data_IF_880102573112
#
_entry.id   IF_880102573112
#
_cell.length_a   1.000
_cell.length_b   1.000
_cell.length_c   1.000
_cell.angle_alpha   90.00
_cell.angle_beta   90.00
_cell.angle_gamma   90.00
#
_symmetry.space_group_name_H-M   'P 1'
#
loop_
_entity.id
_entity.type
_entity.pdbx_description
1 polymer ?
#
# COMPACT_ATOMS: atom_id res chain seq x y z
N UNK A 1 35.46 -19.16 -7.51
CA UNK A 1 34.15 -20.30 -7.44
C UNK A 1 33.07 -20.87 -6.58
N UNK A 2 32.12 -20.24 -6.48
CA UNK A 2 31.28 -20.64 -5.39
C UNK A 2 29.94 -20.02 -5.42
N UNK A 3 29.16 -20.30 -6.31
CA UNK A 3 27.40 -19.77 -6.00
C UNK A 3 26.88 -20.56 -5.23
N UNK A 4 27.06 -19.26 -3.87
CA UNK A 4 25.38 -19.14 -3.33
C UNK A 4 23.96 -18.87 -3.70
N UNK A 5 24.01 -19.91 -4.43
CA UNK A 5 22.46 -20.10 -4.67
C UNK A 5 21.83 -20.22 -3.26
N UNK A 6 20.91 -19.27 -3.02
CA UNK A 6 19.90 -19.62 -1.98
C UNK A 6 19.11 -20.39 -2.16
N UNK A 7 19.05 -21.50 -1.95
CA UNK A 7 18.28 -23.00 -2.44
C UNK A 7 17.09 -21.98 -1.61
N UNK A 8 15.89 -21.28 -1.53
CA UNK A 8 14.86 -21.31 -0.37
C UNK A 8 14.57 -22.80 -0.08
N UNK A 9 14.32 -22.96 0.97
CA UNK A 9 14.09 -24.01 1.43
C UNK A 9 13.07 -24.49 1.31
N UNK A 10 11.79 -25.49 1.42
CA UNK A 10 10.56 -25.88 1.58
C UNK A 10 10.35 -25.44 2.69
N UNK A 11 10.92 -25.29 3.86
CA UNK A 11 10.76 -24.62 5.42
C UNK A 11 10.20 -23.35 5.37
N UNK A 12 10.73 -22.38 4.20
CA UNK A 12 10.38 -20.76 3.63
C UNK A 12 9.38 -20.58 3.23
N UNK A 13 8.19 -21.57 2.64
CA UNK A 13 7.16 -21.41 2.29
C UNK A 13 5.99 -21.59 3.46
N UNK A 14 6.23 -23.21 3.80
CA UNK A 14 5.29 -23.49 5.00
C UNK A 14 5.36 -22.31 6.09
N UNK A 15 6.20 -21.47 6.44
CA UNK A 15 6.80 -20.29 7.70
C UNK A 15 6.06 -19.48 7.42
N UNK A 16 5.99 -19.37 5.90
CA UNK A 16 5.18 -17.80 5.10
C UNK A 16 3.68 -18.27 5.54
N UNK A 17 3.07 -19.04 5.04
CA UNK A 17 1.56 -19.53 5.26
C UNK A 17 1.07 -19.69 6.43
N UNK A 18 1.95 -20.44 7.49
CA UNK A 18 1.50 -20.23 8.92
C UNK A 18 1.75 -18.93 9.80
N UNK A 19 2.79 -18.21 9.09
CA UNK A 19 2.85 -16.73 9.72
C UNK A 19 1.69 -15.77 9.18
N UNK A 20 0.87 -15.82 8.30
CA UNK A 20 -0.30 -15.15 7.25
C UNK A 20 -1.50 -15.80 7.73
N UNK A 21 -1.58 -17.45 8.52
CA UNK A 21 -2.30 -17.80 9.27
C UNK A 21 -2.82 -17.59 10.37
N UNK A 22 -1.63 -17.44 11.63
CA UNK A 22 -1.59 -17.09 12.86
C UNK A 22 -1.90 -15.59 12.74
N UNK A 23 -1.37 -14.48 11.81
CA UNK A 23 -1.50 -13.25 12.25
C UNK A 23 -2.28 -12.75 11.65
N UNK A 24 -3.41 -13.36 10.79
CA UNK A 24 -5.04 -12.94 10.57
C UNK A 24 -5.63 -13.94 11.01
N UNK A 25 -5.57 -15.00 11.68
CA UNK A 25 -6.78 -16.01 11.90
C UNK A 25 -7.05 -16.51 11.15
N UNK A 26 -6.52 -16.93 9.75
CA UNK A 26 -7.23 -17.42 8.38
C UNK A 26 -7.04 -18.88 8.14
N UNK A 27 -7.25 -19.87 8.49
CA UNK A 27 -7.38 -20.92 8.01
C UNK A 27 -5.75 -21.58 7.15
N UNK A 28 -5.21 -22.66 7.59
CA UNK A 28 -4.07 -22.65 6.83
C UNK A 28 -4.21 -23.16 5.43
N UNK A 29 -5.45 -24.36 5.61
CA UNK A 29 -6.05 -25.48 4.31
C UNK A 29 -5.89 -24.52 3.10
N UNK A 30 -7.05 -23.34 3.15
CA UNK A 30 -7.39 -22.44 2.20
C UNK A 30 -6.47 -21.24 2.10
N UNK A 31 -5.30 -20.90 2.29
CA UNK A 31 -4.14 -20.73 2.36
C UNK A 31 -3.14 -21.30 1.22
N UNK A 32 -3.15 -22.33 1.57
CA UNK A 32 -2.55 -23.68 0.75
C UNK A 32 -3.08 -23.84 -0.54
N UNK A 33 -4.66 -24.00 -0.51
CA UNK A 33 -5.34 -24.13 -1.68
C UNK A 33 -5.23 -22.90 -2.71
N UNK A 34 -5.03 -21.58 -2.14
CA UNK A 34 -5.23 -20.72 -2.97
C UNK A 34 -3.31 -20.53 -3.63
N UNK A 35 -2.50 -21.22 -3.29
CA UNK A 35 -1.65 -21.08 -3.81
C UNK A 35 -0.75 -22.24 -4.69
N UNK A 36 -1.38 -23.46 -4.34
CA UNK A 36 -1.56 -24.51 -4.92
C UNK A 36 -1.17 -24.94 -6.18
N UNK A 37 -1.96 -23.81 -7.04
CA UNK A 37 -1.93 -23.87 -8.28
C UNK A 37 -0.71 -23.09 -9.26
N UNK A 38 0.00 -22.10 -8.01
CA UNK A 38 1.03 -21.18 -9.00
C UNK A 38 2.28 -21.36 -8.05
N UNK A 39 2.39 -22.49 -7.23
CA UNK A 39 4.03 -22.81 -7.11
C UNK A 39 4.35 -24.29 -7.70
N UNK A 40 4.89 -24.00 -8.67
CA UNK A 40 5.19 -25.07 -9.68
C UNK A 40 6.97 -25.59 -9.50
N UNK A 41 7.74 -25.07 -8.66
CA UNK A 41 8.73 -24.94 -8.22
C UNK A 41 9.07 -24.91 -6.59
N UNK A 42 8.83 -25.04 -5.36
CA UNK A 42 9.12 -24.90 -4.13
C UNK A 42 10.21 -24.21 -4.09
N UNK A 43 11.64 -24.50 -4.78
CA UNK A 43 12.62 -24.03 -4.59
C UNK A 43 12.99 -22.46 -5.04
N UNK A 44 12.13 -22.20 -6.13
CA UNK A 44 12.16 -20.71 -6.68
C UNK A 44 11.46 -19.55 -6.15
N UNK A 45 10.37 -20.05 -5.33
CA UNK A 45 9.51 -19.53 -5.20
C UNK A 45 9.85 -18.12 -3.97
N UNK A 46 9.41 -17.04 -4.60
CA UNK A 46 9.89 -16.10 -3.69
C UNK A 46 8.71 -15.13 -2.57
N UNK A 47 9.27 -15.60 -1.07
CA UNK A 47 8.64 -15.74 -0.15
C UNK A 47 7.69 -14.26 0.21
N UNK A 48 8.62 -13.19 0.03
CA UNK A 48 8.15 -12.09 0.30
C UNK A 48 6.87 -11.47 -0.51
N UNK A 49 6.80 -12.10 -1.83
CA UNK A 49 6.09 -11.80 -2.72
C UNK A 49 4.70 -12.68 -2.75
N UNK A 50 4.94 -14.20 -2.30
CA UNK A 50 4.24 -14.78 -1.72
C UNK A 50 3.17 -14.07 -0.52
N UNK A 51 3.79 -13.88 0.54
CA UNK A 51 3.12 -13.53 2.15
C UNK A 51 2.40 -12.37 1.65
N UNK A 52 2.59 -11.50 0.60
CA UNK A 52 1.93 -9.87 -0.01
C UNK A 52 0.81 -10.29 -0.85
N UNK A 53 0.88 -11.49 -1.76
CA UNK A 53 -0.35 -12.27 -2.18
C UNK A 53 -1.17 -12.61 -1.19
N UNK A 54 -0.54 -13.64 -0.31
CA UNK A 54 -1.79 -14.11 0.80
C UNK A 54 -2.43 -13.09 1.58
N UNK A 55 -1.40 -11.95 2.23
CA UNK A 55 -2.48 -10.84 2.88
C UNK A 55 -2.92 -10.38 2.25
N UNK A 56 -3.16 -9.80 1.18
CA UNK A 56 -3.95 -9.48 0.24
C UNK A 56 -5.78 -10.23 -0.02
N UNK A 57 -6.09 -11.96 -0.10
CA UNK A 57 -6.53 -12.57 0.08
C UNK A 57 -7.59 -12.28 1.35
N UNK A 58 -6.52 -12.22 2.80
CA UNK A 58 -7.24 -12.01 4.22
C UNK A 58 -8.32 -11.64 4.05
N UNK A 59 -8.91 -10.18 3.82
CA UNK A 59 -9.79 -9.43 3.80
C UNK A 59 -11.24 -10.06 3.41
N UNK A 60 -10.70 -10.88 2.11
CA UNK A 60 -12.22 -11.67 0.69
C UNK A 60 -12.32 -12.97 1.62
N UNK A 61 -11.07 -13.54 2.18
CA UNK A 61 -11.44 -14.74 3.22
C UNK A 61 -12.07 -14.36 4.46
N UNK A 62 -12.50 -13.90 5.33
CA UNK A 62 -12.38 -12.98 6.19
C UNK A 62 -14.23 -12.64 6.11
N UNK A 63 -14.69 -12.54 5.01
CA UNK A 63 -15.75 -11.28 4.75
C UNK A 63 -16.77 -13.03 4.54
N UNK A 64 -15.97 -13.56 3.69
CA UNK A 64 -16.72 -14.90 3.25
C UNK A 64 -16.70 -15.76 3.69
N UNK A 65 -16.06 -16.14 5.43
CA UNK A 65 -16.15 -16.78 6.35
C UNK A 65 -17.42 -16.08 7.98
N UNK A 66 -17.44 -14.67 7.69
CA UNK A 66 -18.21 -13.89 8.44
C UNK A 66 -20.01 -14.36 8.05
N UNK A 67 -19.83 -14.07 6.53
CA UNK A 67 -21.15 -14.06 5.86
C UNK A 67 -21.36 -16.03 6.00
N UNK A 68 -20.90 -16.55 5.49
CA UNK A 68 -21.55 -17.65 6.04
C UNK A 68 -21.59 -18.61 7.28
N UNK A 69 -21.43 -17.69 8.25
CA UNK A 69 -21.70 -18.10 9.72
C UNK A 69 -22.95 -17.50 10.24
N UNK A 70 -23.40 -16.37 9.50
CA UNK A 70 -24.53 -15.77 9.75
C UNK A 70 -25.53 -17.06 9.72
N UNK A 71 -26.51 -17.03 11.06
CA UNK A 71 -27.64 -17.56 11.44
C UNK A 71 -28.89 -17.78 10.25
N UNK A 72 -29.34 -18.45 9.52
CA UNK A 72 -30.62 -18.66 8.58
C UNK A 72 -31.75 -19.85 9.35
N UNK A 73 -32.81 -18.94 9.14
CA UNK A 73 -33.86 -19.28 9.86
C UNK A 73 -34.68 -20.57 8.31
N UNK A 74 -33.80 -20.65 7.37
CA UNK A 74 -33.93 -21.48 6.61
C UNK A 74 -33.08 -23.01 6.82
N UNK A 75 -33.47 -24.07 6.94
CA UNK A 75 -32.89 -25.38 7.35
C UNK A 75 -31.88 -25.48 6.15
N UNK A 76 -32.61 -25.30 5.09
CA UNK A 76 -31.84 -26.09 3.74
C UNK A 76 -30.82 -24.69 3.41
N UNK A 77 -30.78 -23.35 3.78
CA UNK A 77 -29.90 -22.45 3.31
C UNK A 77 -29.02 -22.08 4.43
N UNK A 78 -29.17 -23.20 5.74
CA UNK A 78 -28.53 -23.20 6.87
C UNK A 78 -27.42 -24.19 6.09
N UNK A 79 -28.14 -25.69 5.99
CA UNK A 79 -27.46 -26.47 5.48
C UNK A 79 -26.53 -26.31 4.72
N UNK A 80 -26.45 -25.86 3.10
CA UNK A 80 -25.68 -24.90 2.28
C UNK A 80 -24.66 -24.47 2.62
N UNK A 81 -24.55 -23.19 3.52
CA UNK A 81 -23.84 -22.27 4.15
C UNK A 81 -22.92 -22.82 5.05
N UNK A 82 -23.32 -24.18 5.57
CA UNK A 82 -22.44 -24.89 6.66
C UNK A 82 -21.42 -25.98 5.98
N UNK A 83 -22.13 -26.18 4.57
CA UNK A 83 -21.21 -27.47 3.63
C UNK A 83 -20.22 -25.98 2.93
N UNK A 84 -20.28 -25.15 3.13
CA UNK A 84 -19.45 -23.89 1.95
C UNK A 84 -18.50 -23.71 3.10
N UNK A 85 -19.02 -23.56 4.49
CA UNK A 85 -17.67 -23.13 5.35
C UNK A 85 -17.02 -24.23 5.64
N UNK A 86 -17.31 -25.08 5.84
CA UNK A 86 -16.58 -26.14 6.25
C UNK A 86 -15.60 -27.03 4.94
N UNK A 87 -15.66 -26.09 3.57
CA UNK A 87 -15.14 -26.54 2.06
C UNK A 87 -14.17 -25.58 2.20
N UNK A 88 -14.69 -23.90 2.85
CA UNK A 88 -13.86 -23.17 3.22
C UNK A 88 -12.56 -23.29 3.82
N UNK A 89 -13.01 -23.77 5.29
CA UNK A 89 -11.91 -24.18 5.95
C UNK A 89 -11.13 -25.31 5.97
N UNK A 90 -11.66 -25.96 5.06
CA UNK A 90 -10.94 -27.72 4.79
C UNK A 90 -9.71 -26.89 3.18
N UNK A 91 -10.55 -25.64 2.62
CA UNK A 91 -9.13 -25.29 1.07
C UNK A 91 -10.16 -26.13 0.27
N UNK A 92 -11.22 -26.48 0.03
CA UNK A 92 -11.98 -27.54 -0.64
C UNK A 92 -12.96 -26.30 -1.88
N UNK A 93 -11.58 -25.43 -2.60
CA UNK A 93 -12.08 -24.10 -3.47
C UNK A 93 -13.55 -24.59 -4.13
N UNK A 94 -13.65 -26.09 -5.45
CA UNK A 94 -14.40 -26.54 -5.75
C UNK A 94 -15.85 -26.64 -5.43
N UNK A 95 -15.41 -27.33 -4.67
CA UNK A 95 -16.84 -27.92 -2.84
C UNK A 95 -17.23 -26.57 -2.69
N UNK A 96 -17.21 -25.44 -2.24
CA UNK A 96 -17.12 -24.00 -1.55
C UNK A 96 -17.94 -23.72 -2.96
N UNK A 97 -17.84 -23.28 -3.79
CA UNK A 97 -18.89 -22.76 -5.27
C UNK A 97 -19.82 -23.55 -5.41
N UNK A 98 -19.40 -24.87 -4.93
CA UNK A 98 -21.04 -26.05 -5.81
C UNK A 98 -21.51 -25.90 -4.75
N UNK A 99 -21.05 -25.68 -3.05
CA UNK A 99 -22.00 -25.40 -2.53
C UNK A 99 -22.84 -23.98 -2.37
N UNK A 100 -21.93 -22.74 -2.09
CA UNK A 100 -22.44 -21.20 -2.20
C UNK A 100 -23.52 -21.66 -3.81
N UNK A 101 -23.31 -22.50 -4.83
CA UNK A 101 -24.19 -22.38 -6.11
C UNK A 101 -25.67 -23.24 -6.02
N UNK A 102 -25.55 -24.47 -5.25
CA UNK A 102 -26.71 -24.74 -4.34
C UNK A 102 -27.36 -23.85 -3.29
N UNK A 103 -26.83 -22.86 -2.42
CA UNK A 103 -27.68 -21.98 -1.70
C UNK A 103 -28.26 -21.02 -2.26
N UNK A 104 -27.45 -20.32 -3.95
CA UNK A 104 -28.17 -19.44 -4.48
C UNK A 104 -29.57 -19.68 -5.28
N UNK A 105 -29.09 -21.01 -5.64
CA UNK A 105 -30.68 -21.83 -6.50
C UNK A 105 -31.44 -22.11 -5.86
N UNK A 106 -31.21 -21.97 -4.18
CA UNK A 106 -32.47 -22.74 -3.18
C UNK A 106 -33.31 -21.41 -3.35
N UNK A 107 -32.21 -19.88 -2.84
CA UNK A 107 -32.56 -19.18 -2.91
C UNK A 107 -33.78 -18.52 -4.01
N UNK A 108 -33.36 -18.66 -5.03
CA UNK A 108 -34.07 -18.50 -6.62
C UNK A 108 -34.86 -19.04 -6.42
N UNK A 109 -35.38 -20.24 -6.26
CA UNK A 109 -36.71 -21.31 -6.38
C UNK A 109 -37.11 -21.32 -7.25
N UNK A 110 -36.10 -21.72 -8.52
CA UNK A 110 -36.81 -22.55 -9.87
C UNK A 110 -37.53 -21.27 -10.15
N UNK A 111 -38.02 -19.71 -10.22
CA UNK A 111 -38.88 -19.06 -10.80
C UNK A 111 -37.81 -18.01 -11.87
N UNK A 112 -38.58 -18.20 -12.84
CA UNK A 112 -38.15 -17.71 -14.48
C UNK A 112 -37.86 -16.20 -14.19
N UNK A 113 -38.19 -15.39 -13.33
CA UNK A 113 -38.21 -13.64 -13.63
C UNK A 113 -37.80 -13.32 -12.02
N UNK A 114 -36.51 -12.39 -12.37
CA UNK A 114 -36.38 -11.55 -10.88
C UNK A 114 -36.76 -11.03 -10.34
N UNK A 115 -37.53 -10.12 -11.48
CA UNK A 115 -38.82 -8.96 -10.83
C UNK A 115 -39.92 -9.84 -9.92
N UNK A 116 -40.19 -11.21 -10.07
CA UNK A 116 -40.88 -11.71 -9.39
C UNK A 116 -40.46 -12.18 -7.93
N UNK A 117 -39.48 -11.95 -7.66
CA UNK A 117 -38.82 -12.97 -6.37
C UNK A 117 -38.86 -11.12 -4.95
N UNK A 118 -39.35 -11.75 -4.15
CA UNK A 118 -39.49 -10.77 -2.79
C UNK A 118 -38.11 -9.76 -2.70
N UNK A 119 -37.84 -8.71 -2.28
CA UNK A 119 -36.77 -8.14 -2.20
C UNK A 119 -35.86 -8.39 -1.68
N UNK A 120 -36.13 -9.53 -0.65
CA UNK A 120 -34.85 -10.22 0.71
C UNK A 120 -34.33 -11.61 -0.06
N UNK A 121 -35.54 -12.19 -0.53
CA UNK A 121 -34.15 -12.86 -1.57
C UNK A 121 -33.73 -12.67 -2.53
N UNK A 122 -34.00 -11.57 -3.26
CA UNK A 122 -33.10 -10.86 -4.27
C UNK A 122 -31.90 -10.35 -3.53
N UNK A 123 -31.89 -9.87 -2.38
CA UNK A 123 -30.83 -9.30 -1.72
C UNK A 123 -29.70 -10.96 -1.30
N UNK A 124 -30.59 -11.76 -0.62
CA UNK A 124 -29.90 -13.35 -0.30
C UNK A 124 -28.86 -13.23 -2.02
N UNK A 125 -30.39 -13.52 -2.85
CA UNK A 125 -29.15 -14.20 -4.05
C UNK A 125 -28.06 -13.59 -4.74
N UNK A 126 -28.51 -11.89 -4.73
CA UNK A 126 -27.08 -11.09 -4.95
C UNK A 126 -25.97 -11.31 -3.82
N UNK A 127 -26.00 -11.89 -3.16
CA UNK A 127 -24.72 -12.15 -1.65
C UNK A 127 -24.40 -13.21 -1.75
N UNK A 128 -25.32 -14.72 -1.98
CA UNK A 128 -24.88 -15.65 -2.08
C UNK A 128 -23.88 -15.73 -3.68
N UNK A 129 -24.14 -14.78 -5.07
CA UNK A 129 -23.66 -14.76 -6.31
C UNK A 129 -22.59 -14.23 -6.07
N UNK A 130 -22.32 -13.18 -5.20
CA UNK A 130 -20.85 -12.17 -4.76
C UNK A 130 -20.20 -12.90 -3.81
N UNK A 131 -20.49 -14.15 -3.09
CA UNK A 131 -19.76 -14.97 -2.24
C UNK A 131 -19.02 -15.55 -3.31
N UNK A 132 -19.58 -15.88 -4.45
CA UNK A 132 -19.10 -16.66 -5.56
C UNK A 132 -18.06 -15.98 -6.64
N UNK A 133 -18.74 -14.75 -6.53
CA UNK A 133 -17.61 -14.08 -6.88
C UNK A 133 -15.78 -13.58 -6.26
N UNK A 134 -16.10 -13.78 -4.57
CA UNK A 134 -15.31 -13.67 -3.98
C UNK A 134 -14.18 -14.86 -3.64
N UNK A 135 -15.00 -16.21 -4.13
CA UNK A 135 -14.14 -17.33 -4.32
C UNK A 135 -13.39 -16.99 -5.61
N UNK A 136 -13.70 -16.62 -6.78
CA UNK A 136 -13.28 -16.51 -7.77
C UNK A 136 -12.03 -15.85 -7.76
N UNK A 137 -11.85 -14.59 -6.70
CA UNK A 137 -10.83 -14.05 -6.64
C UNK A 137 -9.83 -14.74 -5.65
N UNK A 138 -9.90 -15.70 -4.65
CA UNK A 138 -9.02 -16.96 -4.45
C UNK A 138 -8.19 -16.92 -5.21
N UNK A 139 -8.39 -17.29 -6.21
CA UNK A 139 -7.68 -17.95 -7.33
C UNK A 139 -6.72 -16.69 -8.45
N UNK A 140 -5.30 -17.34 -8.00
CA UNK A 140 -3.83 -16.29 -8.29
C UNK A 140 -3.76 -16.52 -9.92
N UNK A 141 -4.87 -16.36 -10.51
CA UNK A 141 -5.15 -16.24 -11.76
C UNK A 141 -5.83 -15.27 -12.64
N UNK A 142 -5.78 -14.27 -13.97
CA UNK A 142 -6.24 -13.62 -14.78
C UNK A 142 -8.02 -14.08 -14.04
N UNK A 143 -7.93 -15.28 -14.69
CA UNK A 143 -9.15 -15.55 -15.03
C UNK A 143 -10.20 -15.39 -13.83
N UNK A 144 -9.66 -15.80 -12.61
CA UNK A 144 -10.38 -15.62 -11.76
C UNK A 144 -10.68 -14.45 -11.10
N UNK A 145 -10.19 -13.13 -11.64
CA UNK A 145 -10.57 -11.94 -11.43
C UNK A 145 -11.64 -10.95 -12.74
N UNK A 146 -11.42 -12.00 -13.63
CA UNK A 146 -12.46 -11.86 -14.93
C UNK A 146 -13.88 -12.17 -14.21
N UNK A 147 -13.69 -13.86 -14.07
CA UNK A 147 -14.89 -14.57 -13.47
C UNK A 147 -15.48 -13.69 -11.93
N UNK A 148 -15.01 -13.04 -11.28
CA UNK A 148 -15.06 -12.28 -10.19
C UNK A 148 -15.91 -10.89 -10.37
N UNK A 149 -15.24 -10.52 -11.52
CA UNK A 149 -16.02 -9.07 -11.86
C UNK A 149 -17.62 -9.23 -12.53
N UNK A 150 -17.44 -10.46 -13.35
CA UNK A 150 -18.94 -10.89 -13.99
C UNK A 150 -19.67 -11.29 -13.13
N UNK A 151 -19.87 -12.23 -11.63
CA UNK A 151 -20.38 -12.45 -11.04
C UNK A 151 -20.56 -11.49 -9.56
N UNK A 152 -19.85 -10.62 -10.02
CA UNK A 152 -20.15 -9.02 -9.06
C UNK A 152 -21.09 -7.97 -9.81
N UNK A 153 -21.12 -8.15 -11.25
CA UNK A 153 -21.94 -7.55 -11.95
C UNK A 153 -23.20 -8.08 -11.97
N UNK A 154 -23.46 -9.32 -12.30
CA UNK A 154 -24.57 -9.94 -11.59
C UNK A 154 -25.12 -10.46 -10.59
N UNK A 155 -24.13 -10.15 -9.37
CA UNK A 155 -25.12 -10.18 -7.77
C UNK A 155 -25.44 -8.69 -7.89
N UNK A 156 -25.00 -7.23 -8.54
CA UNK A 156 -25.54 -6.17 -8.48
C UNK A 156 -26.60 -6.10 -9.32
N UNK A 157 -26.53 -6.50 -10.24
CA UNK A 157 -28.13 -6.95 -10.94
C UNK A 157 -29.14 -7.53 -10.59
N UNK A 158 -29.19 -8.46 -10.07
CA UNK A 158 -29.74 -9.06 -9.06
C UNK A 158 -30.67 -8.60 -8.11
N UNK A 159 -29.79 -7.61 -6.85
CA UNK A 159 -30.15 -7.18 -6.06
C UNK A 159 -30.96 -6.05 -6.29
N UNK A 160 -30.03 -4.80 -7.40
CA UNK A 160 -30.81 -4.26 -8.18
C UNK A 160 -31.45 -3.00 -7.14
N UNK A 161 -32.89 -2.56 -7.61
CA UNK A 161 -33.92 -1.82 -6.91
C UNK A 161 -33.91 -2.09 -5.59
N UNK A 162 -33.75 -3.82 -5.26
CA UNK A 162 -34.37 -4.09 -3.80
C UNK A 162 -33.32 -3.37 -2.26
N UNK A 163 -32.06 -3.21 -2.82
CA UNK A 163 -31.52 -2.54 -2.11
C UNK A 163 -30.31 -1.39 -3.09
N UNK A 164 -30.71 -0.44 -3.25
CA UNK A 164 -29.78 0.41 -3.92
C UNK A 164 -28.07 0.49 -3.50
N UNK A 165 -27.85 0.61 -2.14
CA UNK A 165 -26.96 1.06 -1.68
C UNK A 165 -25.84 -0.71 -1.76
N UNK A 166 -26.58 -1.65 -1.62
CA UNK A 166 -25.94 -2.73 -1.29
C UNK A 166 -25.33 -3.48 -3.03
N UNK A 167 -26.44 -3.21 -3.95
CA UNK A 167 -26.14 -2.71 -5.56
C UNK A 167 -24.91 -2.05 -6.26
N UNK A 168 -25.34 -1.15 -5.50
CA UNK A 168 -23.98 0.12 -5.64
C UNK A 168 -22.69 -0.28 -5.13
N UNK A 169 -22.28 -1.15 -3.74
CA UNK A 169 -21.21 -1.37 -3.40
C UNK A 169 -20.99 -2.66 -4.01
N UNK A 170 -21.80 -3.58 -4.12
CA UNK A 170 -21.10 -4.73 -5.26
C UNK A 170 -20.68 -4.36 -6.79
N UNK A 171 -21.50 -3.70 -7.59
CA UNK A 171 -21.04 -2.94 -8.50
C UNK A 171 -19.57 -1.76 -8.52
N UNK A 172 -19.23 -1.68 -7.12
CA UNK A 172 -17.42 -1.24 -6.80
C UNK A 172 -16.88 -2.39 -6.64
N UNK A 173 -17.07 -3.46 -5.89
CA UNK A 173 -16.70 -4.73 -6.29
C UNK A 173 -15.89 -5.52 -7.28
N UNK A 174 -16.97 -4.97 -8.24
CA UNK A 174 -16.94 -5.66 -10.02
C UNK A 174 -15.46 -4.70 -10.31
N UNK A 175 -15.61 -3.54 -10.07
CA UNK A 175 -14.23 -2.52 -10.21
C UNK A 175 -13.26 -2.78 -9.86
N UNK A 176 -13.36 -2.52 -8.38
CA UNK A 176 -11.85 -3.63 -7.56
C UNK A 176 -11.36 -5.04 -8.43
N UNK A 177 -12.38 -5.97 -8.70
CA UNK A 177 -11.80 -7.17 -9.39
C UNK A 177 -11.08 -6.47 -10.09
N UNK A 178 -11.58 -5.86 -11.11
CA UNK A 178 -10.96 -5.22 -12.88
C UNK A 178 -9.97 -4.88 -12.56
N UNK A 179 -10.05 -4.03 -11.33
CA UNK A 179 -8.78 -3.33 -11.23
C UNK A 179 -7.30 -4.26 -10.64
N UNK A 180 -7.66 -5.35 -10.06
CA UNK A 180 -6.69 -6.23 -9.58
C UNK A 180 -6.14 -7.05 -10.99
N UNK A 181 -6.81 -6.85 -12.09
CA UNK A 181 -6.33 -7.88 -12.94
C UNK A 181 -5.07 -6.77 -13.26
N UNK A 182 -4.87 -5.54 -13.11
CA UNK A 182 -3.95 -4.50 -13.69
C UNK A 182 -2.79 -4.66 -12.64
N UNK A 183 -3.07 -4.52 -11.44
CA UNK A 183 -2.20 -4.73 -9.91
C UNK A 183 -1.43 -6.00 -9.80
N UNK A 184 -2.62 -7.18 -10.13
CA UNK A 184 -1.41 -8.36 -9.95
C UNK A 184 -0.62 -9.58 -11.14
N UNK A 185 -1.05 -8.37 -12.48
CA UNK A 185 -0.70 -9.23 -13.74
C UNK A 185 -0.25 -8.41 -14.88
N UNK A 186 -0.15 -6.87 -14.38
CA UNK A 186 0.14 -5.67 -15.19
C UNK A 186 -0.65 -5.59 -16.64
N UNK A 187 -2.13 -6.28 -16.40
CA UNK A 187 -2.72 -5.92 -17.49
C UNK A 187 -3.63 -4.80 -17.62
N UNK A 188 -3.08 -3.98 -18.37
CA UNK A 188 -3.57 -2.79 -18.25
C UNK A 188 -5.31 -2.62 -18.83
N UNK A 189 -5.86 -3.62 -19.39
CA UNK A 189 -7.20 -3.71 -20.05
C UNK A 189 -8.02 -3.53 -18.74
N UNK A 190 -7.33 -3.91 -17.57
CA UNK A 190 -8.23 -4.40 -15.89
C UNK A 190 -8.57 -2.90 -15.59
N UNK A 191 -7.71 -2.20 -15.24
CA UNK A 191 -7.76 -0.67 -15.10
C UNK A 191 -8.65 -0.01 -15.88
N UNK A 192 -8.46 -0.20 -17.35
CA UNK A 192 -8.86 0.68 -18.49
C UNK A 192 -10.80 0.23 -18.19
N UNK A 193 -11.02 -0.80 -18.04
CA UNK A 193 -12.35 -1.43 -17.64
C UNK A 193 -12.94 -0.75 -16.74
N UNK A 194 -12.35 -1.18 -15.52
CA UNK A 194 -12.87 -0.54 -13.90
C UNK A 194 -13.02 0.91 -13.65
N UNK A 195 -11.80 1.87 -14.66
CA UNK A 195 -12.28 3.00 -15.02
C UNK A 195 -13.17 3.61 -15.80
N UNK A 196 -13.39 2.62 -16.83
CA UNK A 196 -15.23 3.18 -17.86
C UNK A 196 -16.04 2.25 -16.95
N UNK A 197 -16.35 1.82 -16.27
CA UNK A 197 -17.55 0.97 -15.21
C UNK A 197 -17.36 2.22 -14.23
N UNK A 198 -16.51 2.61 -13.68
CA UNK A 198 -16.60 3.77 -12.57
C UNK A 198 -17.07 4.90 -12.40
N UNK A 199 -16.62 5.54 -14.28
CA UNK A 199 -17.58 6.37 -14.80
C UNK A 199 -19.14 6.37 -15.09
N UNK A 200 -19.37 5.26 -15.96
CA UNK A 200 -20.76 5.08 -15.53
C UNK A 200 -21.47 5.07 -14.64
N UNK A 201 -20.87 4.32 -13.51
CA UNK A 201 -21.96 4.62 -12.26
C UNK A 201 -21.42 5.91 -11.67
N UNK A 202 -20.85 6.79 -11.96
CA UNK A 202 -20.79 8.36 -11.69
C UNK A 202 -22.04 9.14 -12.16
N UNK A 203 -22.53 8.78 -13.91
CA UNK A 203 -23.43 9.37 -14.36
C UNK A 203 -24.53 9.09 -13.69
N UNK A 204 -24.54 8.17 -12.41
CA UNK A 204 -25.97 8.05 -12.30
C UNK A 204 -26.29 8.22 -10.65
N UNK A 205 -25.48 9.40 -9.93
CA UNK A 205 -25.07 9.58 -8.91
C UNK A 205 -25.23 11.39 -8.50
N UNK A 206 -25.61 11.75 -7.97
CA UNK A 206 -25.54 13.22 -7.29
C UNK A 206 -24.49 13.34 -6.11
N UNK A 207 -23.64 14.16 -6.47
CA UNK A 207 -22.64 14.48 -5.39
C UNK A 207 -23.24 15.09 -4.14
N UNK A 208 -24.49 15.55 -3.97
CA UNK A 208 -25.31 16.09 -2.90
C UNK A 208 -26.49 14.67 -2.47
N UNK A 209 -26.87 14.36 -3.34
CA UNK A 209 -28.27 13.42 -2.68
C UNK A 209 -27.43 12.26 -2.62
N UNK A 210 -26.25 11.63 -3.19
CA UNK A 210 -25.66 10.42 -2.87
C UNK A 210 -24.52 10.46 -2.57
N UNK A 211 -24.11 11.52 -1.89
CA UNK A 211 -22.76 12.25 -0.93
C UNK A 211 -21.64 10.42 -0.58
N UNK A 212 -22.37 9.86 -0.32
CA UNK A 212 -21.41 8.49 0.15
C UNK A 212 -21.12 8.02 -1.02
N UNK A 213 -22.17 7.55 -2.08
CA UNK A 213 -22.36 6.56 -3.03
C UNK A 213 -21.28 7.15 -3.88
N UNK A 214 -21.41 8.51 -4.19
CA UNK A 214 -20.55 8.92 -4.92
C UNK A 214 -18.97 9.51 -4.31
N UNK A 215 -18.65 9.48 -3.42
CA UNK A 215 -17.27 9.69 -3.26
C UNK A 215 -16.67 7.97 -2.81
N UNK A 216 -17.50 7.36 -2.57
CA UNK A 216 -16.91 5.76 -2.51
C UNK A 216 -16.70 5.41 -4.22
N UNK A 217 -17.22 5.86 -5.08
CA UNK A 217 -16.99 5.67 -6.22
C UNK A 217 -16.04 6.74 -7.35
N UNK A 218 -15.77 7.75 -6.91
CA UNK A 218 -14.62 8.57 -6.89
C UNK A 218 -12.94 8.13 -6.24
N UNK A 219 -13.54 7.55 -4.78
CA UNK A 219 -12.22 6.94 -4.49
C UNK A 219 -11.40 5.60 -4.94
N UNK A 220 -12.33 4.64 -5.71
CA UNK A 220 -11.66 3.57 -6.56
C UNK A 220 -11.30 4.21 -7.87
N UNK A 221 -12.43 5.25 -8.47
CA UNK A 221 -11.81 5.91 -10.14
C UNK A 221 -10.35 6.73 -9.84
N UNK A 222 -10.21 7.12 -8.61
CA UNK A 222 -8.87 7.36 -8.45
C UNK A 222 -7.71 6.36 -8.15
N UNK A 223 -8.03 5.16 -7.61
CA UNK A 223 -7.36 4.31 -7.43
C UNK A 223 -6.69 3.48 -8.93
N UNK A 224 -7.82 3.29 -9.65
CA UNK A 224 -7.23 2.74 -11.10
C UNK A 224 -7.01 3.29 -11.66
N UNK A 225 -7.08 5.10 -11.50
CA UNK A 225 -5.94 5.95 -12.31
C UNK A 225 -4.86 6.00 -11.84
N UNK A 226 -4.74 5.88 -10.05
CA UNK A 226 -3.33 5.51 -9.75
C UNK A 226 -2.37 4.50 -10.48
N UNK A 227 -2.90 3.65 -10.57
CA UNK A 227 -2.77 1.79 -11.12
C UNK A 227 -2.48 1.75 -12.25
N UNK A 228 -3.09 2.44 -13.33
CA UNK A 228 -2.93 2.43 -14.62
C UNK A 228 -1.86 3.94 -15.08
N UNK A 229 -1.72 4.69 -13.86
CA UNK A 229 -0.69 5.87 -14.22
C UNK A 229 0.44 5.03 -13.93
N UNK A 230 0.86 4.43 -12.69
CA UNK A 230 2.27 3.84 -12.61
C UNK A 230 2.76 2.75 -13.92
N UNK A 231 1.70 1.98 -14.25
CA UNK A 231 1.79 1.18 -15.38
C UNK A 231 2.35 2.14 -16.53
N UNK A 232 2.04 3.07 -16.90
CA UNK A 232 2.22 3.47 -18.32
C UNK A 232 3.40 4.41 -17.58
N UNK A 233 3.94 5.21 -16.56
CA UNK A 233 4.89 6.32 -16.34
C UNK A 233 3.97 7.67 -16.59
N UNK A 234 2.44 7.76 -16.64
CA UNK A 234 1.64 8.82 -17.09
C UNK A 234 1.36 9.36 -15.66
N UNK A 235 1.91 10.48 -15.23
CA UNK A 235 1.96 11.81 -14.35
C UNK A 235 0.28 12.59 -14.31
N UNK A 236 0.07 12.34 -15.42
CA UNK A 236 -1.89 12.71 -15.92
C UNK A 236 -3.05 12.45 -15.16
N UNK A 237 -2.44 11.29 -15.46
CA UNK A 237 -3.40 10.29 -14.71
C UNK A 237 -2.78 9.85 -13.39
N UNK A 238 -2.63 10.25 -12.38
CA UNK A 238 -2.10 10.32 -11.09
C UNK A 238 -2.71 12.03 -10.69
N UNK A 239 -2.23 13.21 -11.37
CA UNK A 239 -3.22 14.48 -11.30
C UNK A 239 -4.76 14.00 -11.56
N UNK A 240 -5.48 13.15 -12.39
CA UNK A 240 -7.04 13.45 -12.33
C UNK A 240 -7.30 12.53 -10.96
N UNK A 241 -6.71 11.25 -10.63
CA UNK A 241 -6.55 10.71 -9.27
C UNK A 241 -6.48 11.65 -8.30
N UNK A 242 -5.84 12.58 -8.00
CA UNK A 242 -6.13 13.74 -7.04
C UNK A 242 -7.28 14.95 -7.30
N UNK A 243 -7.58 15.12 -8.40
CA UNK A 243 -8.69 15.95 -8.42
C UNK A 243 -9.77 15.27 -7.76
N UNK A 244 -10.22 13.96 -8.26
CA UNK A 244 -11.24 13.17 -8.05
C UNK A 244 -10.91 13.12 -6.28
N UNK A 245 -10.06 12.78 -5.70
CA UNK A 245 -9.93 13.07 -4.18
C UNK A 245 -10.44 14.99 -3.52
N UNK A 246 -9.46 15.90 -4.30
CA UNK A 246 -10.15 16.75 -3.43
C UNK A 246 -11.20 17.34 -3.70
N UNK A 247 -11.84 16.99 -4.78
CA UNK A 247 -13.33 17.24 -5.08
C UNK A 247 -14.37 16.46 -4.34
N UNK A 248 -13.97 15.11 -4.22
CA UNK A 248 -14.44 14.65 -2.83
C UNK A 248 -14.77 15.15 -1.41
N UNK A 249 -13.69 15.83 -1.53
CA UNK A 249 -13.56 16.30 0.08
C UNK A 249 -13.90 17.75 0.46
N UNK A 250 -14.61 18.33 -1.24
CA UNK A 250 -15.11 19.56 -0.67
C UNK A 250 -16.73 19.23 -0.17
N UNK A 251 -17.60 17.87 -0.21
CA UNK A 251 -18.31 17.93 0.10
C UNK A 251 -18.78 16.65 1.15
N UNK A 252 -17.93 15.85 1.24
CA UNK A 252 -17.45 14.78 2.18
C UNK A 252 -17.14 14.59 3.43
N UNK A 253 -17.66 14.91 4.44
CA UNK A 253 -17.33 15.43 5.86
C UNK A 253 -17.00 14.00 6.63
N UNK A 254 -16.30 14.27 7.42
CA UNK A 254 -16.20 12.94 8.58
C UNK A 254 -17.40 12.59 9.32
N UNK A 255 -18.36 13.08 9.19
CA UNK A 255 -19.96 12.49 10.20
C UNK A 255 -20.83 11.84 8.58
N UNK A 256 -20.61 12.01 7.45
CA UNK A 256 -21.28 11.05 6.65
C UNK A 256 -20.69 9.94 6.34
N UNK A 257 -19.12 9.72 6.41
CA UNK A 257 -18.25 8.47 6.40
C UNK A 257 -17.25 8.68 6.79
N UNK A 258 -17.09 8.66 7.75
CA UNK A 258 -15.35 8.48 8.46
C UNK A 258 -14.54 7.85 8.00
N UNK A 259 -14.73 6.21 7.92
CA UNK A 259 -13.78 5.93 7.17
C UNK A 259 -13.29 6.22 5.43
N UNK A 260 -14.40 6.17 4.78
CA UNK A 260 -14.10 6.87 3.69
C UNK A 260 -13.64 8.04 3.76
N UNK A 261 -13.82 9.18 4.06
CA UNK A 261 -13.16 10.20 4.39
C UNK A 261 -11.85 10.34 5.06
N UNK A 262 -11.30 9.39 5.91
CA UNK A 262 -9.78 9.35 6.32
C UNK A 262 -9.49 8.67 5.27
N UNK A 263 -9.59 7.23 4.27
CA UNK A 263 -9.10 6.87 3.59
C UNK A 263 -8.47 7.72 1.84
N UNK A 264 -9.32 8.99 1.46
CA UNK A 264 -9.26 9.99 0.28
C UNK A 264 -8.54 11.38 0.97
N UNK A 265 -8.58 11.39 2.16
CA UNK A 265 -7.40 12.43 2.77
C UNK A 265 -6.20 11.37 2.48
N UNK A 266 -5.71 10.27 2.75
CA UNK A 266 -4.51 9.86 3.13
C UNK A 266 -4.13 9.45 1.70
N UNK A 267 -5.11 9.36 0.64
CA UNK A 267 -4.66 9.25 -0.55
C UNK A 267 -4.46 10.71 -1.86
N UNK A 268 -4.75 11.78 -1.23
CA UNK A 268 -4.68 12.97 -1.55
C UNK A 268 -3.47 13.18 -1.22
N UNK A 269 -2.94 13.00 0.20
CA UNK A 269 -1.92 13.59 0.76
C UNK A 269 -0.76 12.78 0.36
N UNK A 270 -1.26 11.59 -0.39
CA UNK A 270 0.04 10.66 -0.81
C UNK A 270 0.44 11.21 -2.11
N UNK A 271 -0.15 11.65 -3.09
CA UNK A 271 -0.78 12.71 -4.55
C UNK A 271 0.35 13.92 -4.15
N UNK A 272 -0.36 14.45 -3.51
CA UNK A 272 0.11 15.66 -3.54
C UNK A 272 1.67 15.58 -2.93
N UNK A 273 1.79 15.16 -2.05
CA UNK A 273 3.47 14.76 -1.82
C UNK A 273 3.81 14.62 -2.37
N UNK A 274 4.06 13.61 -3.43
CA UNK A 274 4.72 12.80 -4.70
C UNK A 274 4.85 14.23 -5.61
N UNK A 275 4.05 14.84 -5.85
CA UNK A 275 3.93 16.29 -7.16
C UNK A 275 4.38 17.05 -6.18
N UNK A 276 4.55 17.63 -4.80
CA UNK A 276 5.36 18.31 -4.60
C UNK A 276 7.20 18.04 -3.81
N UNK A 277 6.99 16.79 -3.75
CA UNK A 277 8.35 16.63 -4.13
C UNK A 277 9.13 16.38 -5.86
N UNK A 278 8.23 16.27 -6.76
CA UNK A 278 8.75 15.98 -8.13
C UNK A 278 8.64 17.68 -8.86
N UNK A 279 8.05 18.05 -8.61
CA UNK A 279 7.74 19.45 -9.21
C UNK A 279 8.41 20.64 -8.22
N UNK A 280 8.89 20.04 -6.76
CA UNK A 280 9.71 21.15 -5.98
C UNK A 280 7.91 22.44 -5.34
N UNK A 281 7.10 21.94 -5.81
CA UNK A 281 6.15 23.19 -5.02
C UNK A 281 5.75 22.32 -3.59
N UNK A 282 6.02 23.93 -2.99
CA UNK A 282 5.92 23.86 -1.72
C UNK A 282 4.07 23.62 -1.28
N UNK A 283 3.55 24.17 -2.09
CA UNK A 283 1.77 24.24 -1.63
C UNK A 283 1.56 22.68 -1.57
N UNK A 284 1.84 21.97 -2.63
CA UNK A 284 1.31 20.77 -2.85
C UNK A 284 1.84 19.80 -1.65
N UNK A 285 3.34 20.52 -0.79
CA UNK A 285 3.49 19.49 0.53
C UNK A 285 2.87 20.09 1.70
N UNK A 286 2.77 21.04 1.71
CA UNK A 286 1.37 21.55 2.61
C UNK A 286 0.02 21.20 2.59
N UNK A 287 -0.71 20.82 1.52
CA UNK A 287 -1.59 20.40 1.32
C UNK A 287 -1.71 18.58 1.45
N UNK A 288 -0.06 18.10 1.31
CA UNK A 288 -0.33 16.71 2.33
C UNK A 288 -0.01 16.73 3.37
N UNK A 289 0.60 17.51 3.92
CA UNK A 289 0.62 17.72 5.44
C UNK A 289 -0.40 18.22 6.30
N UNK A 290 -1.53 18.49 5.93
CA UNK A 290 -2.60 19.18 5.66
C UNK A 290 -3.54 18.00 5.75
N UNK A 291 -3.52 17.06 4.61
CA UNK A 291 -4.55 15.97 4.68
C UNK A 291 -4.31 14.76 5.49
N UNK A 292 -2.86 14.57 5.91
CA UNK A 292 -2.37 14.26 6.79
C UNK A 292 -2.73 14.13 8.21
N UNK A 293 -2.85 15.36 8.41
CA UNK A 293 -3.03 16.05 9.84
C UNK A 293 -4.60 15.68 10.29
N UNK A 294 -5.29 16.02 9.16
CA UNK A 294 -6.41 15.86 9.06
C UNK A 294 -7.18 14.58 9.66
N UNK A 295 -6.48 12.96 8.90
CA UNK A 295 -6.56 11.81 8.81
C UNK A 295 -6.39 11.41 10.04
N UNK A 296 -5.14 11.72 10.61
CA UNK A 296 -4.27 11.28 12.19
C UNK A 296 -5.35 11.18 13.15
N UNK A 297 -6.30 12.08 13.76
CA UNK A 297 -6.76 11.99 14.55
C UNK A 297 -8.40 11.32 14.51
N UNK A 298 -8.75 11.48 13.27
CA UNK A 298 -9.97 10.47 13.29
C UNK A 298 -10.17 9.19 13.07
N UNK A 299 -8.36 8.38 12.96
CA UNK A 299 -8.35 7.09 12.52
C UNK A 299 -8.64 6.76 14.22
N UNK A 300 -8.92 5.07 14.17
CA UNK A 300 -8.73 4.01 15.07
C UNK A 300 -7.27 3.50 15.48
N UNK A 301 -6.81 4.12 16.18
CA UNK A 301 -5.31 3.35 16.18
C UNK A 301 -4.95 1.71 16.41
N UNK A 302 -5.68 1.34 17.33
CA UNK A 302 -6.06 -0.05 17.73
C UNK A 302 -6.95 -1.06 16.91
N UNK A 303 -7.91 -0.17 16.17
CA UNK A 303 -8.41 -0.84 15.08
C UNK A 303 -6.96 -0.96 13.70
N UNK A 304 -6.77 -0.23 13.68
CA UNK A 304 -5.74 -0.37 11.74
C UNK A 304 -4.48 0.58 12.40
N UNK A 305 -3.61 -0.15 13.04
CA UNK A 305 -2.18 0.11 13.31
C UNK A 305 -1.65 0.35 12.64
N UNK A 306 -1.29 -0.36 11.31
CA UNK A 306 -0.85 -0.36 9.77
C UNK A 306 -1.01 0.68 9.51
N UNK A 307 -1.91 0.73 9.41
CA UNK A 307 -2.55 2.23 8.58
C UNK A 307 -1.95 3.44 9.31
N UNK A 308 -1.89 3.52 10.38
CA UNK A 308 -2.09 4.34 11.66
C UNK A 308 -0.05 4.87 11.40
N UNK A 309 0.79 3.79 11.47
CA UNK A 309 1.50 3.90 11.17
C UNK A 309 2.46 4.69 9.81
N UNK A 310 1.52 3.96 9.07
CA UNK A 310 1.80 4.57 7.58
C UNK A 310 1.47 5.98 7.56
N UNK A 311 0.28 6.42 7.62
CA UNK A 311 0.13 8.03 7.87
C UNK A 311 1.00 8.75 8.54
N UNK A 312 1.43 8.32 10.14
CA UNK A 312 2.77 8.86 10.88
C UNK A 312 3.94 8.93 9.57
N UNK A 313 4.36 8.05 9.19
CA UNK A 313 5.19 7.68 8.27
C UNK A 313 5.41 9.16 7.09
N UNK A 314 4.59 9.07 6.39
CA UNK A 314 4.00 9.98 5.25
C UNK A 314 4.05 11.13 5.97
N UNK A 315 3.35 11.64 7.04
CA UNK A 315 3.81 12.81 7.73
C UNK A 315 4.86 13.30 7.61
N UNK A 316 5.62 11.93 8.23
CA UNK A 316 6.98 12.17 8.80
C UNK A 316 7.62 12.87 7.67
N UNK A 317 7.34 11.81 6.29
CA UNK A 317 8.41 12.57 5.26
C UNK A 317 7.42 14.09 4.42
N UNK A 318 6.73 13.89 4.42
CA UNK A 318 6.12 15.51 4.28
C UNK A 318 6.67 16.69 4.89
N UNK A 319 6.67 16.65 6.41
CA UNK A 319 7.04 17.26 6.84
C UNK A 319 8.54 17.81 7.22
N UNK A 320 9.47 16.57 6.99
CA UNK A 320 10.73 16.98 6.80
C UNK A 320 11.16 17.07 4.99
N UNK A 321 10.62 17.05 4.04
CA UNK A 321 10.68 18.17 2.90
C UNK A 321 10.21 19.72 3.00
N UNK A 322 8.98 19.86 3.84
CA UNK A 322 8.27 21.19 4.10
C UNK A 322 10.17 21.85 4.40
N UNK A 323 9.93 20.90 6.02
CA UNK A 323 10.70 22.27 7.11
C UNK A 323 12.19 22.19 6.12
N UNK A 324 12.63 21.58 5.42
CA UNK A 324 14.23 21.72 4.49
C UNK A 324 13.92 22.55 3.41
N UNK A 325 12.65 22.54 3.00
CA UNK A 325 12.54 23.97 1.59
C UNK A 325 12.32 25.19 2.39
N UNK A 326 11.61 25.14 3.68
CA UNK A 326 11.09 26.53 4.42
C UNK A 326 12.11 26.95 5.53
N UNK A 327 13.45 26.07 5.58
CA UNK A 327 14.26 26.52 6.72
C UNK A 327 13.32 26.00 8.22
N UNK A 328 12.19 25.80 7.88
CA UNK A 328 11.41 26.03 9.19
C UNK A 328 11.58 24.69 10.14
N UNK A 329 12.18 24.84 11.40
CA UNK A 329 12.59 24.06 12.33
C UNK A 329 10.94 23.62 12.74
N UNK A 330 10.58 24.05 13.65
CA UNK A 330 8.88 23.69 13.98
C UNK A 330 8.38 22.23 12.83
N UNK A 331 8.96 22.47 11.74
CA UNK A 331 8.51 21.06 10.58
C UNK A 331 9.65 19.85 11.00
N UNK A 332 10.52 20.38 11.10
CA UNK A 332 11.76 19.27 11.35
C UNK A 332 11.42 18.50 12.76
N UNK A 333 11.29 19.18 13.90
CA UNK A 333 10.78 18.53 14.91
C UNK A 333 9.38 17.93 14.93
N UNK A 334 8.25 18.03 14.03
CA UNK A 334 7.24 17.48 13.76
C UNK A 334 7.89 16.50 13.00
N UNK A 335 8.26 16.21 12.01
CA UNK A 335 8.60 15.57 11.37
C UNK A 335 9.52 14.17 12.22
N UNK A 336 10.48 14.30 12.61
CA UNK A 336 11.34 13.33 13.65
C UNK A 336 10.05 13.06 14.53
N UNK A 337 8.77 13.49 15.49
CA UNK A 337 8.30 13.29 16.30
C UNK A 337 7.45 11.67 15.30
N UNK A 338 6.78 12.19 14.44
CA UNK A 338 5.81 11.41 13.70
C UNK A 338 6.76 9.95 12.99
N UNK A 339 8.10 10.66 12.60
CA UNK A 339 8.60 9.25 12.22
C UNK A 339 8.76 8.10 13.52
N UNK A 340 8.94 8.67 14.23
CA UNK A 340 9.52 8.37 16.12
C UNK A 340 8.11 7.21 16.13
N UNK A 341 6.99 8.16 16.34
CA UNK A 341 5.70 7.15 15.90
C UNK A 341 5.39 6.05 15.18
N UNK A 342 5.93 5.93 13.95
CA UNK A 342 5.90 5.00 13.32
C UNK A 342 7.11 3.92 13.67
N UNK A 343 7.81 4.37 14.04
CA UNK A 343 8.98 3.35 14.94
C UNK A 343 8.44 2.83 15.96
N UNK A 344 7.67 3.26 16.89
CA UNK A 344 6.93 2.67 17.32
C UNK A 344 6.39 1.08 17.46
N UNK A 345 5.93 0.90 15.83
CA UNK A 345 4.98 -0.46 15.22
C UNK A 345 5.63 -0.89 14.12
N UNK A 346 6.70 -0.10 13.42
CA UNK A 346 7.82 -0.29 12.61
C UNK A 346 9.02 -0.66 12.98
N UNK A 347 9.32 -1.74 13.80
CA UNK A 347 10.61 -1.76 14.57
C UNK A 347 11.58 -2.53 14.17
N UNK A 348 12.98 -2.72 14.33
CA UNK A 348 13.75 -3.64 13.99
C UNK A 348 13.23 -4.81 13.41
N UNK A 349 13.04 -5.72 14.61
CA UNK A 349 13.01 -7.20 14.67
C UNK A 349 10.83 -7.35 14.03
N UNK A 350 10.48 -6.45 13.91
CA UNK A 350 8.84 -6.65 13.07
C UNK A 350 9.20 -6.23 11.95
N UNK A 351 9.17 -5.30 11.04
CA UNK A 351 9.27 -4.89 9.97
C UNK A 351 10.93 -3.97 9.72
N UNK A 352 12.16 -5.12 9.25
CA UNK A 352 13.37 -4.23 9.40
C UNK A 352 13.67 -3.50 8.33
N UNK A 353 13.15 -3.49 6.95
CA UNK A 353 13.04 -2.72 5.68
C UNK A 353 12.31 -1.79 6.38
N UNK A 354 10.73 -1.43 6.81
CA UNK A 354 10.33 -0.37 7.41
C UNK A 354 11.11 0.22 8.14
N UNK A 355 11.78 -0.36 9.56
CA UNK A 355 12.00 0.27 9.97
C UNK A 355 13.91 1.24 9.91
N UNK A 356 14.50 0.48 8.78
CA UNK A 356 15.56 0.94 7.96
C UNK A 356 15.21 2.06 7.53
N UNK A 357 13.99 2.25 6.47
CA UNK A 357 12.96 3.46 5.82
C UNK A 357 12.91 4.60 6.65
N UNK A 358 12.72 4.61 8.27
CA UNK A 358 12.49 5.08 9.75
C UNK A 358 13.83 6.00 9.67
N UNK A 359 14.65 5.07 9.50
CA UNK A 359 16.13 5.34 10.55
C UNK A 359 16.56 6.44 9.15
N UNK A 360 16.51 6.30 8.19
CA UNK A 360 16.83 7.00 6.98
C UNK A 360 15.76 8.36 7.19
N UNK A 361 15.28 8.15 6.95
CA UNK A 361 14.28 9.73 7.07
C UNK A 361 14.41 10.43 8.47
N UNK A 362 14.66 9.94 9.58
CA UNK A 362 15.62 10.52 10.57
C UNK A 362 16.23 10.96 10.50
N UNK A 363 17.55 9.95 9.60
CA UNK A 363 19.01 10.91 9.60
C UNK A 363 19.06 11.93 8.68
N UNK A 364 18.01 12.34 7.55
CA UNK A 364 17.70 13.46 6.65
C UNK A 364 17.19 14.39 7.58
N UNK A 365 16.55 14.07 8.47
CA UNK A 365 15.76 15.35 9.81
C UNK A 365 16.31 16.05 10.45
N UNK A 366 17.66 15.09 10.85
CA UNK A 366 18.81 15.55 12.06
C UNK A 366 19.74 15.92 11.15
N UNK A 367 20.17 15.50 9.93
CA UNK A 367 20.91 16.40 8.78
C UNK A 367 20.28 18.11 8.54
N UNK A 368 19.45 18.27 8.57
CA UNK A 368 18.76 19.56 8.11
C UNK A 368 18.61 20.29 9.38
N UNK A 369 18.19 20.05 11.08
CA UNK A 369 17.78 20.75 11.85
C UNK A 369 19.46 20.71 12.27
N UNK A 370 20.24 19.68 12.10
CA UNK A 370 21.81 19.99 11.92
C UNK A 370 22.30 21.00 11.51
N UNK A 371 21.78 21.59 10.67
CA UNK A 371 22.22 22.60 9.85
C UNK A 371 22.30 24.19 10.38
N UNK A 372 21.28 24.34 11.47
CA UNK A 372 20.47 25.45 12.56
C UNK A 372 21.16 24.91 13.44
N UNK A 373 22.18 24.18 14.06
CA UNK A 373 22.53 24.13 14.92
C UNK A 373 23.71 24.31 14.72
N UNK A 374 25.30 24.35 15.95
CA UNK A 374 26.58 24.72 15.79
C UNK A 374 27.18 23.49 16.57
N UNK A 375 26.60 22.54 17.17
CA UNK A 375 26.50 21.48 18.29
C UNK A 375 26.44 20.48 16.99
N UNK A 376 27.68 19.36 17.37
CA UNK A 376 27.91 17.96 17.03
C UNK A 376 27.20 17.34 16.77
N UNK A 377 26.21 16.90 18.60
CA UNK A 377 25.59 15.98 18.51
C UNK A 377 24.54 15.54 18.00
N UNK A 378 23.76 16.13 17.35
CA UNK A 378 22.97 15.90 15.72
C UNK A 378 23.35 15.86 14.74
N UNK A 379 24.42 16.09 14.29
CA UNK A 379 25.09 15.42 13.13
C UNK A 379 25.55 13.88 13.76
N UNK A 380 26.39 13.95 14.73
CA UNK A 380 26.55 12.38 14.75
C UNK A 380 25.62 11.33 15.02
N UNK A 381 23.92 11.71 15.50
CA UNK A 381 22.61 11.16 15.37
C UNK A 381 22.38 10.86 14.31
N UNK A 382 22.99 12.07 13.19
CA UNK A 382 22.15 11.78 11.76
C UNK A 382 22.99 10.16 11.45
N UNK A 383 24.18 10.50 11.93
CA UNK A 383 25.32 9.52 11.19
C UNK A 383 24.68 8.38 11.90
N UNK A 384 24.20 7.95 13.30
CA UNK A 384 23.89 6.92 13.65
C UNK A 384 22.57 6.13 12.93
N UNK A 385 22.05 7.07 12.79
CA UNK A 385 20.53 6.88 12.52
C UNK A 385 20.75 5.77 10.85
N UNK A 386 21.53 7.02 10.06
CA UNK A 386 21.73 6.48 8.33
C UNK A 386 22.70 4.76 8.59
N UNK A 387 23.81 4.78 9.61
CA UNK A 387 24.13 3.87 10.07
C UNK A 387 23.46 2.22 10.45
N UNK A 388 22.23 2.69 11.17
CA UNK A 388 21.12 1.77 11.77
C UNK A 388 20.34 1.35 10.40
N UNK A 389 20.25 2.14 9.19
CA UNK A 389 19.71 2.35 7.91
C UNK A 389 20.34 1.24 7.00
N UNK A 390 21.96 1.10 7.01
CA UNK A 390 22.51 0.42 6.36
C UNK A 390 22.97 -0.75 7.04
N UNK A 391 22.59 -1.18 7.52
CA UNK A 391 22.65 -2.61 9.00
C UNK A 391 21.89 -3.39 8.19
N UNK A 392 20.72 -2.78 7.58
CA UNK A 392 19.73 -3.56 7.22
C UNK A 392 19.62 -3.46 5.63
N UNK A 393 20.00 -2.17 5.32
CA UNK A 393 20.07 -1.99 3.64
C UNK A 393 21.92 -2.34 2.84
N UNK A 394 22.09 -3.68 2.48
CA UNK A 394 22.73 -4.31 2.18
C UNK A 394 23.16 -3.79 0.52
N UNK A 395 24.54 -3.64 0.17
CA UNK A 395 25.00 -3.04 -1.31
C UNK A 395 24.18 -4.28 -1.97
N UNK A 396 24.38 -5.87 -1.64
CA UNK A 396 24.31 -6.71 -2.41
C UNK A 396 22.33 -7.10 -2.30
N UNK A 397 21.94 -6.50 -1.66
CA UNK A 397 20.56 -7.12 -1.83
C UNK A 397 19.33 -6.11 -2.27
N UNK A 398 19.77 -4.73 -1.59
CA UNK A 398 19.25 -3.08 -2.17
C UNK A 398 20.33 -1.90 -2.66
N UNK A 399 20.38 -2.51 -3.98
CA UNK A 399 22.02 -1.48 -4.47
C UNK A 399 21.71 0.15 -3.83
N UNK A 400 20.70 0.24 -4.70
CA UNK A 400 19.77 1.66 -4.87
C UNK A 400 19.68 2.51 -3.59
N UNK A 401 19.32 1.63 -2.53
CA UNK A 401 18.56 1.96 -1.13
C UNK A 401 20.04 2.28 -0.33
N UNK A 402 20.89 1.32 -0.48
CA UNK A 402 22.25 1.51 0.17
C UNK A 402 23.10 2.14 -0.38
N UNK A 403 22.90 3.11 -1.70
CA UNK A 403 23.69 3.95 -2.32
C UNK A 403 23.33 5.03 -1.58
N UNK A 404 22.01 5.49 -1.54
CA UNK A 404 21.19 6.46 -0.88
C UNK A 404 21.60 6.53 0.28
N UNK A 405 21.35 5.71 1.47
CA UNK A 405 21.88 5.70 2.97
C UNK A 405 22.77 6.36 2.90
N UNK A 406 23.93 5.44 2.37
CA UNK A 406 25.68 5.61 2.43
C UNK A 406 25.86 7.28 2.05
N UNK A 407 25.58 7.30 0.49
CA UNK A 407 25.36 9.31 0.55
C UNK A 407 25.67 9.81 1.66
N UNK A 408 24.17 9.78 2.19
CA UNK A 408 23.39 10.39 2.84
C UNK A 408 23.99 10.76 4.17
N UNK A 409 24.36 9.31 4.94
CA UNK A 409 25.46 9.44 5.68
C UNK A 409 27.03 10.29 5.87
N UNK A 410 27.50 10.10 4.25
CA UNK A 410 28.64 10.52 4.04
C UNK A 410 28.04 11.95 4.04
N UNK A 411 27.31 12.69 3.84
CA UNK A 411 26.87 14.36 3.48
C UNK A 411 26.78 14.54 5.29
N UNK A 412 26.34 14.14 6.31
CA UNK A 412 26.41 14.19 7.65
C UNK A 412 27.64 14.30 8.21
N UNK A 413 28.35 13.07 7.68
CA UNK A 413 30.01 13.23 7.99
C UNK A 413 30.78 14.03 7.48
N UNK A 414 30.64 14.79 6.70
CA UNK A 414 31.42 15.97 5.73
C UNK A 414 30.83 17.01 6.27
N UNK A 415 29.44 17.69 6.78
CA UNK A 415 29.14 18.56 7.39
C UNK A 415 30.10 18.51 9.06
N UNK A 416 29.75 16.95 9.64
CA UNK A 416 30.48 16.95 10.73
C UNK A 416 32.39 17.39 11.14
N UNK A 417 32.86 16.53 9.87
CA UNK A 417 34.17 17.23 9.23
C UNK A 417 34.16 18.71 9.56
N UNK A 418 33.81 19.58 8.43
CA UNK A 418 33.77 20.84 8.43
C UNK A 418 33.64 21.36 9.74
N UNK A 419 32.72 20.98 10.87
CA UNK A 419 33.00 21.46 12.28
C UNK A 419 34.43 21.24 12.54
N UNK A 420 34.59 19.72 12.68
CA UNK A 420 35.33 20.10 13.90
C UNK A 420 36.86 19.67 13.26
N UNK A 421 36.96 20.52 11.87
CA UNK A 421 38.16 20.37 11.08
C UNK A 421 38.78 19.21 11.05
N UNK A 422 38.24 18.48 10.81
CA UNK A 422 39.09 16.81 10.23
C UNK A 422 38.62 16.60 9.01
N UNK A 423 40.09 16.62 8.68
CA UNK A 423 40.45 16.19 7.10
C UNK A 423 40.25 14.80 6.88
N UNK A 424 40.62 13.63 7.96
CA UNK A 424 40.54 12.63 7.75
C UNK A 424 38.96 11.87 7.81
N UNK A 425 38.02 12.40 8.73
CA UNK A 425 36.19 12.67 8.33
C UNK A 425 35.90 12.65 7.08
N UNK A 426 36.79 13.60 6.50
CA UNK A 426 35.78 14.44 5.40
C UNK A 426 36.39 13.04 4.09
N UNK A 427 37.55 12.67 4.40
CA UNK A 427 38.25 11.84 3.21
C UNK A 427 37.56 10.62 3.26
N UNK A 428 37.25 9.89 4.67
CA UNK A 428 36.46 9.24 4.91
C UNK A 428 35.25 8.94 4.15
N UNK A 429 34.26 9.62 4.27
CA UNK A 429 33.10 10.43 3.81
C UNK A 429 32.80 10.52 2.10
N UNK A 430 34.11 11.55 1.74
CA UNK A 430 34.20 11.27 0.12
C UNK A 430 34.65 10.34 -0.29
N UNK A 431 35.46 9.25 0.52
CA UNK A 431 35.18 7.57 -0.11
C UNK A 431 34.16 7.15 -0.16
N UNK A 432 33.34 6.75 0.83
CA UNK A 432 32.15 6.51 1.17
C UNK A 432 30.83 7.06 0.21
N UNK A 433 31.10 7.84 -0.45
CA UNK A 433 29.80 8.57 -1.20
C UNK A 433 30.60 8.26 -2.59
N UNK A 434 32.15 8.01 -2.99
CA UNK A 434 32.32 7.67 -4.47
C UNK A 434 31.77 6.29 -4.41
N UNK A 435 31.63 5.02 -3.36
CA UNK A 435 31.38 4.07 -3.31
C UNK A 435 29.74 3.98 -3.71
N UNK A 436 28.88 4.84 -3.02
CA UNK A 436 27.80 5.21 -3.22
C UNK A 436 27.19 5.39 -5.00
N UNK A 437 28.20 6.05 -5.21
CA UNK A 437 27.76 6.74 -6.45
C UNK A 437 27.79 5.46 -7.82
N UNK A 438 29.20 4.71 -7.49
CA UNK A 438 29.39 3.62 -8.53
C UNK A 438 28.39 2.57 -7.94
N UNK A 439 27.58 1.98 -6.87
CA UNK A 439 26.82 1.06 -6.53
C UNK A 439 25.27 1.49 -7.52
N UNK A 440 25.40 2.83 -7.52
CA UNK A 440 24.27 3.05 -7.90
C UNK A 440 24.14 3.06 -9.42
N UNK A 441 25.26 3.60 -10.25
CA UNK A 441 25.58 3.18 -11.56
C UNK A 441 25.40 2.09 -11.74
N UNK A 442 26.19 0.92 -10.84
CA UNK A 442 25.96 -0.66 -11.33
C UNK A 442 24.57 -0.60 -11.24
N UNK A 443 23.30 -0.42 -10.64
CA UNK A 443 22.39 -0.69 -10.65
C UNK A 443 21.58 -0.14 -11.99
N UNK A 444 21.84 0.64 -12.22
CA UNK A 444 21.45 1.61 -13.62
C UNK A 444 20.38 2.44 -13.45
N UNK A 445 20.20 3.30 -12.22
CA UNK A 445 19.53 4.36 -11.82
C UNK A 445 20.52 6.01 -12.37
N UNK A 446 19.60 6.03 -13.91
CA UNK A 446 20.16 7.41 -14.14
C UNK A 446 19.76 8.97 -12.93
N UNK A 447 18.91 8.67 -12.91
CA UNK A 447 18.20 9.88 -12.23
C UNK A 447 18.82 10.02 -10.30
N UNK A 448 18.92 8.68 -9.56
CA UNK A 448 19.39 8.44 -8.89
C UNK A 448 20.87 9.11 -8.58
N UNK A 449 22.02 8.59 -9.63
CA UNK A 449 23.25 9.37 -10.17
C UNK A 449 23.55 10.49 -10.41
N UNK A 450 22.23 11.23 -10.62
CA UNK A 450 22.87 12.84 -11.37
C UNK A 450 22.51 12.95 -9.63
N UNK A 451 21.98 12.75 -9.06
CA UNK A 451 21.45 13.36 -7.52
C UNK A 451 22.95 13.31 -6.54
N UNK A 452 22.92 11.73 -6.29
CA UNK A 452 24.65 11.32 -5.81
C UNK A 452 25.74 12.31 -6.24
N UNK A 453 26.11 12.70 -7.36
CA UNK A 453 26.94 13.17 -8.31
C UNK A 453 26.82 14.71 -7.54
N UNK A 454 25.86 15.11 -7.49
CA UNK A 454 25.99 16.59 -7.11
C UNK A 454 26.39 16.73 -5.50
N UNK A 455 26.00 16.39 -4.63
CA UNK A 455 26.64 15.72 -3.49
C UNK A 455 28.09 15.16 -3.56
N UNK A 456 28.59 14.87 -3.89
CA UNK A 456 30.04 14.30 -4.17
C UNK A 456 30.41 15.26 -4.66
N UNK A 457 30.39 16.46 -5.67
CA UNK A 457 31.04 17.38 -5.43
C UNK A 457 31.06 18.13 -4.63
N UNK A 458 30.35 18.54 -3.81
CA UNK A 458 29.84 19.56 -2.91
C UNK A 458 30.77 18.58 -1.67
N UNK A 459 31.41 17.77 -1.30
CA UNK A 459 31.73 17.02 -0.70
C UNK A 459 33.37 17.42 -1.09
N UNK A 460 33.67 17.12 -2.44
CA UNK A 460 35.12 17.11 -2.71
C UNK A 460 35.43 18.55 -2.21
N UNK A 461 34.65 19.55 -2.77
CA UNK A 461 35.03 20.94 -2.14
C UNK A 461 35.23 21.35 -0.83
N UNK A 462 34.72 20.56 0.12
CA UNK A 462 34.88 20.51 1.71
C UNK A 462 36.14 20.02 2.09
N UNK A 463 36.51 18.65 1.23
CA UNK A 463 37.71 17.89 2.07
C UNK A 463 38.75 18.89 1.00
N UNK A 464 39.11 19.53 0.10
CA UNK A 464 39.63 20.31 -0.44
C UNK A 464 40.06 21.86 0.03
N UNK A 465 38.99 22.45 0.74
CA UNK A 465 38.97 23.50 1.37
C UNK A 465 39.62 23.18 2.67
N UNK A 466 39.57 21.86 4.08
CA UNK A 466 39.83 21.16 4.92
C UNK A 466 41.23 21.26 4.63
N UNK A 467 41.50 21.00 3.58
CA UNK A 467 42.98 20.62 3.47
C UNK A 467 43.77 21.18 2.69
N UNK A 468 43.60 22.58 2.27
CA UNK A 468 44.04 23.94 2.43
C UNK A 468 44.01 24.92 3.65
N UNK A 469 43.40 24.09 4.64
CA UNK A 469 43.77 25.13 5.96
C UNK A 469 44.65 24.66 6.98
N UNK A 470 44.89 23.30 6.97
CA UNK A 470 46.19 22.24 7.60
C UNK A 470 48.07 22.63 6.76
#
# INVERSE_FOLDING_TARGET
MGDSHLVTKPHDLAAVIARVSQRYQVPRDILLAIVAPVITDLASADPDGLERKLTRRVPDIRALRTHLAQPSADAVLAGWRQAAAAACEAGRLAELDKALAQAELHILGGLAGLAELPAERRIAAGEARADRGTTSLLQLAPEGCREASRRFAEAAAIVGLADPDRSHELALRQADALSRLGEEFADRSGYEAAIAHLRTLLTGLDNFDDTVRWAATQERLGLALVGLGALNGDSALLRQAASCYRTTLEDLRPDHAKPLWIRLQRHLGTLALQFGEADGDVGLIEEAVEAFRAALPAMDRAADVQGWARTQFDLGRALSVLGRKTHGMASLEAAFNALQAASEHWTHEASPERWADIQDRMGSVLVAMGGSYSETVVLEEAIAAYGRALDIRQRQTAPLLWATSSANQGEAMMLLARRRKDLVLAQQALAQMVTAVEAAGAAGSKSGIAELQKKLVAAGAIAQDLGRAQ
#
